data_IF_996051321492
#
_entry.id   IF_996051321492
#
_cell.length_a   1.000
_cell.length_b   1.000
_cell.length_c   1.000
_cell.angle_alpha   90.00
_cell.angle_beta   90.00
_cell.angle_gamma   90.00
#
_symmetry.space_group_name_H-M   'P 1'
#
loop_
_entity.id
_entity.type
_entity.pdbx_description
1 polymer ?
#
# COMPACT_ATOMS: atom_id res chain seq x y z
N UNK A 1 -6.63 -34.06 34.61
CA UNK A 1 -5.61 -34.18 34.33
C UNK A 1 -5.67 -33.95 32.99
N UNK A 2 -4.55 -33.31 32.31
CA UNK A 2 -4.24 -32.80 30.97
C UNK A 2 -3.95 -34.05 30.29
N UNK A 3 -4.26 -34.29 29.16
CA UNK A 3 -3.47 -35.18 28.28
C UNK A 3 -2.34 -35.24 28.14
N UNK A 4 -1.36 -36.52 27.96
CA UNK A 4 -0.45 -36.45 27.69
C UNK A 4 0.22 -35.46 26.19
N UNK A 5 -0.68 -35.56 24.82
CA UNK A 5 -0.08 -34.27 24.47
C UNK A 5 -0.59 -32.81 24.91
N UNK A 6 -1.37 -32.61 25.71
CA UNK A 6 -1.78 -31.22 25.78
C UNK A 6 -0.49 -30.89 27.01
N UNK A 7 0.28 -31.78 27.69
CA UNK A 7 1.46 -31.52 28.27
C UNK A 7 2.57 -31.17 27.83
N UNK A 8 2.71 -31.83 26.65
CA UNK A 8 3.92 -31.83 25.50
C UNK A 8 3.76 -30.51 25.03
N UNK A 9 2.26 -29.86 24.59
CA UNK A 9 2.33 -28.97 23.65
C UNK A 9 2.46 -27.73 24.83
N UNK A 10 2.15 -27.73 26.50
CA UNK A 10 2.26 -26.50 27.22
C UNK A 10 3.81 -26.38 27.56
N UNK A 11 4.32 -27.69 27.07
CA UNK A 11 5.87 -27.45 27.35
C UNK A 11 6.94 -26.74 26.61
N UNK A 12 6.01 -27.09 24.99
CA UNK A 12 6.92 -26.42 23.88
C UNK A 12 6.63 -25.04 24.46
N UNK A 13 5.53 -24.62 24.45
CA UNK A 13 5.13 -22.46 24.93
C UNK A 13 5.77 -22.49 25.66
N UNK A 14 6.09 -23.07 27.02
CA UNK A 14 7.44 -22.54 28.35
C UNK A 14 8.82 -22.40 27.56
N UNK A 15 8.78 -23.48 26.68
CA UNK A 15 10.27 -23.49 26.36
C UNK A 15 10.34 -22.30 24.36
N UNK A 16 9.28 -21.61 24.56
CA UNK A 16 9.08 -20.52 23.73
C UNK A 16 9.48 -21.32 22.12
N UNK A 17 9.27 -22.39 21.95
CA UNK A 17 9.36 -23.85 20.58
C UNK A 17 8.17 -22.98 19.77
N UNK A 18 7.47 -22.07 19.79
CA UNK A 18 6.51 -21.74 19.01
C UNK A 18 6.19 -22.21 17.70
N UNK A 19 7.24 -22.28 16.56
CA UNK A 19 7.21 -22.97 15.55
C UNK A 19 6.85 -24.45 15.65
N UNK A 20 7.22 -25.12 16.45
CA UNK A 20 6.92 -26.98 17.12
C UNK A 20 5.76 -27.01 17.43
N UNK A 21 5.33 -25.72 18.22
CA UNK A 21 3.68 -26.27 18.75
C UNK A 21 3.05 -26.01 17.89
N UNK A 22 2.90 -25.17 17.04
CA UNK A 22 1.98 -24.35 16.08
C UNK A 22 2.22 -25.62 15.03
N UNK A 23 2.84 -26.40 14.66
CA UNK A 23 3.41 -27.42 13.99
C UNK A 23 1.86 -28.48 14.48
N UNK A 24 2.15 -28.57 15.62
CA UNK A 24 1.09 -29.87 16.53
C UNK A 24 0.11 -29.51 16.66
N UNK A 25 -0.33 -28.06 17.01
CA UNK A 25 -1.72 -27.41 17.55
C UNK A 25 -2.49 -26.94 16.58
N UNK A 26 -1.87 -26.76 14.86
CA UNK A 26 -2.78 -26.01 14.10
C UNK A 26 -4.23 -26.85 14.21
N UNK A 27 -4.97 -25.86 13.98
CA UNK A 27 -6.29 -26.23 13.36
C UNK A 27 -6.52 -26.74 11.74
N UNK A 28 -7.20 -28.09 11.28
CA UNK A 28 -7.49 -27.99 9.94
C UNK A 28 -7.63 -27.12 9.04
N UNK A 29 -8.42 -25.93 9.40
CA UNK A 29 -8.60 -24.77 8.38
C UNK A 29 -7.07 -24.21 8.09
N UNK A 30 -5.98 -23.72 9.33
CA UNK A 30 -5.05 -23.42 8.91
C UNK A 30 -4.29 -24.60 8.10
N UNK A 31 -4.23 -25.61 8.29
CA UNK A 31 -3.57 -26.55 6.80
C UNK A 31 -4.03 -26.67 5.83
N UNK A 32 -5.52 -26.33 5.70
CA UNK A 32 -5.79 -25.79 4.39
C UNK A 32 -5.65 -24.66 3.99
N UNK A 33 -5.71 -23.40 4.66
CA UNK A 33 -4.51 -21.71 4.28
C UNK A 33 -3.59 -21.64 3.87
N UNK A 34 -2.44 -22.68 4.53
CA UNK A 34 -0.79 -22.68 4.04
C UNK A 34 -0.87 -23.01 2.74
N UNK A 35 -1.95 -23.85 2.23
CA UNK A 35 -1.65 -24.46 0.63
C UNK A 35 -2.87 -23.20 -0.21
N UNK A 36 -3.50 -22.72 0.43
CA UNK A 36 -4.37 -21.86 -0.46
C UNK A 36 -4.20 -20.65 -1.00
N UNK A 37 -3.08 -19.98 0.32
CA UNK A 37 -2.67 -18.74 -0.23
C UNK A 37 -0.86 -18.98 -1.14
N UNK A 38 -0.99 -18.09 -1.87
CA UNK A 38 -0.05 -17.97 -2.99
C UNK A 38 1.62 -17.36 -2.37
N UNK A 39 2.66 -17.63 -2.00
CA UNK A 39 3.63 -17.64 -1.72
C UNK A 39 4.55 -16.39 -2.50
N UNK A 40 4.76 -15.38 -2.04
CA UNK A 40 5.83 -14.52 -2.86
C UNK A 40 6.72 -14.29 -2.31
N UNK A 41 7.06 -15.70 -2.12
CA UNK A 41 8.80 -15.53 -1.78
C UNK A 41 9.62 -15.75 -2.78
N UNK A 42 10.44 -14.73 -2.79
CA UNK A 42 11.47 -15.37 -4.27
C UNK A 42 12.60 -16.62 -3.91
N UNK A 43 12.78 -17.48 -4.73
CA UNK A 43 14.18 -18.10 -4.24
C UNK A 43 15.13 -17.94 -5.66
N UNK A 44 16.23 -17.57 -5.23
CA UNK A 44 17.07 -16.86 -6.07
C UNK A 44 16.93 -15.76 -7.10
N UNK A 45 16.77 -14.84 -6.37
CA UNK A 45 16.17 -13.69 -7.27
C UNK A 45 14.18 -13.49 -7.90
N UNK A 46 14.41 -14.97 -8.04
CA UNK A 46 13.24 -15.10 -8.84
C UNK A 46 11.85 -15.11 -8.12
N UNK A 47 10.55 -14.71 -8.13
CA UNK A 47 9.56 -15.30 -7.92
C UNK A 47 8.72 -16.80 -8.13
N UNK A 48 8.03 -17.27 -7.43
CA UNK A 48 7.95 -18.43 -7.84
C UNK A 48 6.68 -18.27 -8.96
N UNK A 49 6.82 -19.59 -9.89
CA UNK A 49 5.80 -19.44 -10.82
C UNK A 49 4.09 -19.12 -10.76
N UNK A 50 4.26 -18.10 -11.47
CA UNK A 50 2.61 -17.71 -11.68
C UNK A 50 2.31 -16.66 -10.81
N UNK A 51 3.09 -15.74 -10.43
CA UNK A 51 3.60 -14.85 -9.47
C UNK A 51 3.39 -13.69 -10.64
N UNK A 52 2.56 -12.43 -10.34
CA UNK A 52 2.46 -10.92 -11.57
C UNK A 52 2.80 -10.01 -10.93
N UNK A 53 2.65 -8.77 -11.48
CA UNK A 53 2.51 -7.65 -11.08
C UNK A 53 1.38 -7.13 -11.32
N UNK A 54 0.58 -6.35 -10.17
CA UNK A 54 -0.61 -5.86 -10.37
C UNK A 54 -0.11 -4.09 -10.53
N UNK A 55 -0.98 -4.05 -11.82
CA UNK A 55 -0.96 -3.21 -12.70
C UNK A 55 -2.25 -1.80 -12.67
N UNK A 56 -3.44 -2.65 -11.37
CA UNK A 56 -4.43 -1.56 -11.18
C UNK A 56 -3.90 -0.46 -10.57
N UNK A 57 -3.38 0.01 -9.63
CA UNK A 57 -2.14 1.26 -8.91
C UNK A 57 -1.70 1.87 -10.14
N UNK A 58 -0.85 1.57 -11.14
CA UNK A 58 -0.07 2.31 -12.55
C UNK A 58 -1.19 2.65 -12.96
N UNK A 59 -2.48 2.11 -13.45
CA UNK A 59 -3.26 2.36 -14.21
C UNK A 59 -4.48 3.76 -13.64
N UNK A 60 -5.27 3.43 -12.44
CA UNK A 60 -6.03 4.31 -11.85
C UNK A 60 -5.26 5.58 -11.25
N UNK A 61 -3.87 5.39 -11.16
CA UNK A 61 -3.20 6.75 -10.68
C UNK A 61 -2.94 7.10 -11.89
N UNK A 62 -2.19 6.96 -12.95
CA UNK A 62 -1.62 7.63 -14.26
C UNK A 62 -3.02 8.36 -14.83
N UNK A 63 -4.41 7.78 -14.95
CA UNK A 63 -5.39 8.53 -15.04
C UNK A 63 -6.01 9.38 -14.61
N UNK A 64 -5.81 9.50 -12.86
CA UNK A 64 -6.29 10.04 -12.02
C UNK A 64 -5.52 11.89 -12.42
N UNK A 65 -4.43 11.13 -12.44
CA UNK A 65 -2.95 12.08 -12.69
C UNK A 65 -2.73 12.96 -14.24
N UNK A 66 -3.27 12.66 -15.06
CA UNK A 66 -3.30 12.99 -16.29
C UNK A 66 -4.63 13.77 -16.51
N UNK A 67 -5.54 13.51 -15.87
CA UNK A 67 -7.19 13.71 -15.75
C UNK A 67 -6.79 15.80 -14.65
N UNK A 68 -6.31 15.48 -13.85
CA UNK A 68 -5.98 16.52 -12.59
C UNK A 68 -5.97 17.59 -12.83
N UNK A 69 -6.40 18.90 -12.78
CA UNK A 69 -6.25 20.17 -12.55
C UNK A 69 -4.31 20.70 -12.12
N UNK A 70 -3.82 21.57 -13.13
CA UNK A 70 -2.65 21.54 -13.10
C UNK A 70 -2.06 22.34 -11.78
N UNK A 71 -3.22 22.92 -11.38
CA UNK A 71 -2.75 23.72 -9.87
C UNK A 71 -3.23 22.69 -8.83
N UNK A 72 -4.08 21.79 -8.97
CA UNK A 72 -4.35 21.01 -7.89
C UNK A 72 -2.93 20.72 -6.91
N UNK A 73 -3.02 21.02 -5.60
CA UNK A 73 -2.01 20.00 -4.79
C UNK A 73 -1.37 18.55 -4.89
N UNK A 74 -0.08 18.61 -5.59
CA UNK A 74 0.21 17.19 -5.85
C UNK A 74 -0.47 16.00 -4.64
N UNK A 75 -0.35 16.22 -3.25
CA UNK A 75 -0.99 15.94 -2.51
C UNK A 75 -2.41 15.28 -2.51
N UNK A 76 -3.55 16.36 -2.79
CA UNK A 76 -4.59 15.71 -2.91
C UNK A 76 -5.02 14.96 -4.26
N UNK A 77 -3.99 15.06 -5.35
CA UNK A 77 -4.06 14.18 -7.19
C UNK A 77 -4.13 13.00 -6.60
N UNK A 78 -3.11 12.52 -5.58
CA UNK A 78 -2.35 11.15 -4.77
C UNK A 78 -3.34 10.74 -4.08
N UNK A 79 -4.05 11.56 -2.95
CA UNK A 79 -5.80 10.98 -2.31
C UNK A 79 -6.65 10.60 -3.67
N UNK A 80 -6.77 11.48 -4.33
CA UNK A 80 -7.76 11.10 -5.54
C UNK A 80 -7.26 9.88 -6.45
N UNK A 81 -6.38 9.62 -6.70
CA UNK A 81 -5.84 8.11 -6.95
C UNK A 81 -5.79 7.07 -6.41
N UNK A 82 -5.59 7.34 -5.39
CA UNK A 82 -5.58 5.81 -4.25
C UNK A 82 -6.91 5.92 -3.85
N UNK A 83 -8.25 6.65 -3.90
CA UNK A 83 -9.61 6.59 -3.79
C UNK A 83 -9.82 5.53 -5.35
N UNK A 84 -9.43 6.60 -6.18
CA UNK A 84 -9.86 5.72 -7.34
C UNK A 84 -9.18 4.19 -7.29
N UNK A 85 -8.17 3.68 -6.84
CA UNK A 85 -7.81 2.69 -6.99
C UNK A 85 -8.74 1.89 -6.02
N UNK A 86 -8.83 2.27 -4.88
CA UNK A 86 -9.69 1.41 -3.84
C UNK A 86 -10.92 1.10 -3.94
N UNK A 87 -11.82 2.16 -5.02
CA UNK A 87 -12.54 2.18 -5.54
C UNK A 87 -13.31 1.24 -6.30
N UNK A 88 -12.19 0.79 -7.20
CA UNK A 88 -12.08 0.26 -8.61
C UNK A 88 -11.58 -0.91 -8.29
N UNK A 89 -10.24 -1.55 -7.94
CA UNK A 89 -9.43 -2.04 -7.60
C UNK A 89 -10.34 -3.49 -7.18
N UNK A 90 -10.09 -4.77 -8.05
CA UNK A 90 -11.18 -6.18 -7.94
C UNK A 90 -10.52 -6.70 -6.15
N UNK A 91 -11.42 -7.03 -5.41
CA UNK A 91 -11.25 -8.13 -4.20
C UNK A 91 -12.16 -9.07 -4.21
N UNK A 92 -11.46 -9.93 -3.25
CA UNK A 92 -11.53 -11.28 -3.37
C UNK A 92 -11.36 -12.17 -1.90
N UNK A 93 -12.03 -13.25 -1.63
CA UNK A 93 -11.54 -13.71 -0.33
C UNK A 93 -11.42 -14.87 -0.38
N UNK A 94 -10.06 -15.72 0.20
CA UNK A 94 -9.66 -16.74 0.18
C UNK A 94 -10.21 -18.01 0.62
N UNK A 95 -11.03 -19.10 0.29
CA UNK A 95 -11.58 -19.59 1.10
C UNK A 95 -10.96 -20.14 2.28
N UNK A 96 -11.95 -20.74 3.51
CA UNK A 96 -11.54 -20.67 4.72
C UNK A 96 -11.06 -19.25 5.77
N UNK A 97 -10.78 -17.88 5.21
CA UNK A 97 -9.91 -16.96 6.06
C UNK A 97 -10.95 -16.54 6.82
N UNK A 98 -10.75 -16.53 7.76
CA UNK A 98 -11.24 -15.57 8.74
C UNK A 98 -10.70 -14.10 8.95
N UNK A 99 -9.76 -13.72 8.28
CA UNK A 99 -9.40 -12.27 7.98
C UNK A 99 -8.67 -12.08 6.72
N UNK A 100 -9.81 -11.37 6.12
CA UNK A 100 -10.00 -10.99 4.60
C UNK A 100 -9.51 -8.95 4.10
N UNK A 101 -8.68 -9.10 3.05
CA UNK A 101 -8.05 -8.42 2.81
C UNK A 101 -7.15 -8.40 1.76
N UNK A 102 -6.61 -7.64 0.58
CA UNK A 102 -5.72 -7.79 -0.32
C UNK A 102 -5.26 -6.70 -0.79
N UNK A 103 -4.09 -6.16 -0.91
CA UNK A 103 -4.06 -5.19 -1.77
C UNK A 103 -3.73 -4.73 -3.04
N UNK A 104 -3.85 -5.87 -3.56
CA UNK A 104 -3.95 -6.36 -5.00
C UNK A 104 -4.92 -6.76 -5.49
N UNK A 105 -5.35 -6.81 -7.08
CA UNK A 105 -6.41 -7.42 -7.63
C UNK A 105 -6.72 -8.75 -7.52
N UNK A 106 -6.00 -9.64 -7.51
CA UNK A 106 -5.69 -11.12 -7.65
C UNK A 106 -4.73 -11.72 -6.54
N UNK A 107 -4.68 -12.87 -5.49
CA UNK A 107 -3.93 -13.44 -4.75
C UNK A 107 -2.62 -13.87 -5.14
N UNK A 108 -1.95 -13.64 -6.30
CA UNK A 108 -0.78 -14.09 -7.12
C UNK A 108 -0.24 -12.54 -7.20
N UNK A 109 -1.07 -11.49 -7.71
CA UNK A 109 -0.46 -10.44 -8.00
C UNK A 109 0.15 -9.33 -7.37
N UNK A 110 1.66 -9.00 -7.07
CA UNK A 110 1.90 -8.12 -6.44
C UNK A 110 2.07 -6.74 -6.28
N UNK A 111 1.25 -5.53 -5.89
CA UNK A 111 1.04 -4.03 -6.31
C UNK A 111 2.61 -3.65 -6.59
N UNK A 112 2.36 -3.22 -7.68
CA UNK A 112 3.41 -2.11 -8.08
C UNK A 112 3.31 -0.37 -8.02
N UNK A 113 4.09 0.35 -7.28
CA UNK A 113 4.02 1.40 -6.77
C UNK A 113 4.63 1.82 -7.63
N UNK A 114 3.97 2.91 -9.17
CA UNK A 114 5.18 3.36 -10.27
C UNK A 114 6.21 4.68 -9.38
N UNK A 115 5.49 5.51 -8.31
CA UNK A 115 6.27 7.05 -8.13
C UNK A 115 7.38 6.90 -7.23
N UNK A 116 7.20 5.53 -7.04
CA UNK A 116 9.27 5.41 -5.92
C UNK A 116 10.45 5.45 -6.91
N UNK A 117 10.85 4.99 -7.95
CA UNK A 117 11.88 4.61 -8.72
C UNK A 117 11.74 4.29 -9.82
N UNK A 118 12.29 5.32 -10.82
CA UNK A 118 12.11 4.45 -11.97
C UNK A 118 12.92 3.69 -12.62
N UNK A 119 14.12 3.51 -11.78
CA UNK A 119 15.05 2.14 -12.09
C UNK A 119 14.34 1.41 -11.66
N UNK A 120 13.33 0.74 -10.59
CA UNK A 120 12.98 0.05 -10.23
C UNK A 120 12.40 -0.60 -11.26
N UNK A 121 11.33 0.35 -11.79
CA UNK A 121 10.56 0.40 -12.84
C UNK A 121 10.30 -0.30 -13.82
N UNK A 122 11.72 0.09 -14.28
CA UNK A 122 12.65 0.11 -15.55
C UNK A 122 12.49 -1.61 -15.36
N UNK A 123 13.39 -1.79 -14.12
CA UNK A 123 13.83 -3.70 -13.96
C UNK A 123 12.32 -4.42 -14.05
N UNK A 124 11.64 -4.06 -13.46
CA UNK A 124 10.42 -4.44 -13.21
C UNK A 124 9.57 -4.71 -14.74
N UNK A 125 9.75 -3.33 -15.33
CA UNK A 125 8.79 -3.85 -17.09
C UNK A 125 10.20 -4.58 -17.73
N UNK A 126 11.73 -4.62 -17.63
CA UNK A 126 12.19 -5.00 -18.76
C UNK A 126 12.28 -6.71 -18.02
N UNK A 127 12.29 -6.86 -17.30
CA UNK A 127 12.10 -8.75 -16.69
C UNK A 127 10.87 -9.64 -17.78
N UNK A 128 12.05 -10.37 -17.83
CA UNK A 128 11.02 -11.03 -19.32
C UNK A 128 10.82 -12.74 -18.31
N UNK A 129 10.79 -13.07 -17.21
CA UNK A 129 10.54 -13.66 -16.23
C UNK A 129 8.64 -14.39 -16.63
N UNK A 130 8.21 -13.34 -17.32
CA UNK A 130 5.99 -13.45 -17.33
C UNK A 130 5.61 -12.80 -16.22
N UNK A 131 5.65 -11.82 -15.54
CA UNK A 131 5.57 -11.16 -14.54
C UNK A 131 4.39 -10.28 -14.92
N UNK A 132 4.54 -9.70 -16.13
CA UNK A 132 3.59 -8.87 -17.26
C UNK A 132 3.15 -9.39 -18.11
N UNK A 133 2.06 -9.36 -18.57
CA UNK A 133 1.34 -10.08 -19.63
C UNK A 133 1.41 -9.40 -21.00
N UNK A 134 2.08 -10.17 -21.79
CA UNK A 134 2.97 -9.20 -23.09
C UNK A 134 1.82 -7.66 -23.78
N UNK A 135 0.29 -8.41 -23.64
CA UNK A 135 -0.36 -7.34 -23.85
C UNK A 135 -0.62 -6.08 -23.36
N UNK A 136 -0.31 -6.13 -21.87
CA UNK A 136 0.12 -5.32 -21.26
C UNK A 136 0.73 -4.14 -21.27
N UNK A 137 1.77 -5.06 -21.89
CA UNK A 137 3.55 -4.01 -22.17
C UNK A 137 3.28 -2.39 -22.89
N UNK A 138 2.59 -2.32 -23.75
CA UNK A 138 2.16 -0.95 -24.70
C UNK A 138 1.69 -0.09 -24.11
N UNK A 139 0.66 -0.01 -23.25
CA UNK A 139 0.44 0.75 -22.25
C UNK A 139 0.90 1.20 -21.09
N UNK A 140 1.52 -0.01 -20.11
CA UNK A 140 2.21 0.15 -19.38
C UNK A 140 3.32 1.22 -19.47
N UNK A 141 4.10 0.54 -20.64
CA UNK A 141 5.73 1.69 -21.26
C UNK A 141 4.99 3.42 -20.85
N UNK A 142 3.99 3.36 -22.00
CA UNK A 142 3.26 4.76 -21.95
C UNK A 142 3.00 5.59 -20.43
N UNK A 143 2.46 4.58 -19.44
CA UNK A 143 2.16 5.25 -18.28
C UNK A 143 3.89 5.35 -17.23
N UNK A 144 4.53 4.35 -17.19
CA UNK A 144 6.00 4.20 -16.77
C UNK A 144 6.69 5.36 -17.52
N UNK A 145 6.99 5.95 -18.43
CA UNK A 145 7.21 7.04 -19.23
C UNK A 145 6.69 8.20 -18.45
N UNK A 146 5.48 8.06 -18.48
CA UNK A 146 4.42 9.58 -17.46
C UNK A 146 5.15 9.54 -16.86
N UNK A 147 5.55 8.52 -15.51
CA UNK A 147 5.62 8.25 -14.29
C UNK A 147 6.93 8.55 -13.78
N UNK A 148 8.10 8.33 -14.67
CA UNK A 148 9.85 8.25 -15.02
C UNK A 148 10.18 9.72 -14.21
N UNK A 149 10.11 10.92 -14.66
CA UNK A 149 10.43 12.03 -14.39
C UNK A 149 9.61 12.75 -12.88
N UNK A 150 8.45 12.18 -12.27
CA UNK A 150 7.60 11.94 -11.21
C UNK A 150 7.89 11.33 -10.24
N UNK A 151 8.94 10.43 -9.93
CA UNK A 151 9.34 9.31 -9.12
C UNK A 151 10.20 10.04 -7.86
N UNK A 152 10.07 9.54 -6.53
CA UNK A 152 11.16 10.26 -5.75
C UNK A 152 12.28 10.13 -6.10
N UNK A 153 12.82 9.22 -6.87
CA UNK A 153 14.20 9.52 -7.59
C UNK A 153 14.52 10.19 -8.17
N UNK A 154 13.57 10.19 -9.23
CA UNK A 154 14.00 11.50 -9.90
C UNK A 154 13.95 13.13 -8.92
N UNK A 155 13.31 12.97 -8.54
CA UNK A 155 13.06 14.34 -7.13
C UNK A 155 14.32 13.90 -6.92
N UNK A 156 14.87 13.21 -6.31
CA UNK A 156 16.60 12.82 -5.45
C UNK A 156 17.64 13.60 -6.00
N UNK A 157 17.90 13.04 -7.18
CA UNK A 157 18.89 13.33 -8.01
C UNK A 157 19.09 14.91 -8.15
N UNK A 158 18.21 15.60 -8.38
CA UNK A 158 17.84 17.06 -9.04
C UNK A 158 19.06 17.68 -7.73
N UNK A 159 19.18 16.92 -6.52
CA UNK A 159 19.93 17.46 -5.55
C UNK A 159 21.50 16.78 -4.86
N UNK A 160 21.11 15.34 -6.09
CA UNK A 160 22.74 14.85 -6.14
C UNK A 160 23.75 15.41 -7.14
N UNK A 161 24.89 15.50 -6.47
CA UNK A 161 26.16 15.40 -7.58
C UNK A 161 26.48 14.08 -8.13
N UNK A 162 27.02 13.98 -9.73
CA UNK A 162 27.23 12.78 -10.36
C UNK A 162 28.16 11.81 -9.22
N UNK A 163 28.82 12.12 -8.99
CA UNK A 163 29.41 11.41 -7.30
C UNK A 163 28.78 10.48 -6.57
N UNK A 164 27.98 11.86 -5.93
CA UNK A 164 26.43 10.82 -5.13
C UNK A 164 25.84 10.03 -5.84
N UNK A 165 24.84 10.11 -7.24
CA UNK A 165 24.56 9.26 -7.85
C UNK A 165 25.04 7.73 -8.28
N UNK A 166 26.07 7.98 -8.58
CA UNK A 166 27.29 6.73 -8.70
C UNK A 166 27.35 6.15 -7.41
N UNK A 167 28.10 6.73 -6.50
CA UNK A 167 27.87 6.02 -5.19
C UNK A 167 26.46 5.29 -4.52
N UNK A 168 25.44 5.98 -4.73
CA UNK A 168 24.18 5.62 -4.33
C UNK A 168 23.74 4.32 -5.00
N UNK A 169 24.45 4.01 -6.42
CA UNK A 169 23.87 3.00 -7.18
C UNK A 169 24.60 2.07 -7.11
N UNK A 170 25.78 2.53 -6.17
CA UNK A 170 27.35 0.60 -6.26
C UNK A 170 26.24 0.45 -4.76
N UNK A 171 25.08 -0.03 -4.63
CA UNK A 171 24.23 -0.79 -3.69
C UNK A 171 24.37 -2.27 -3.21
N UNK A 172 25.62 -3.09 -3.53
CA UNK A 172 25.98 -3.94 -3.32
C UNK A 172 27.35 -3.91 -1.90
N UNK A 173 27.94 -2.45 -2.00
CA UNK A 173 28.90 -2.53 -0.99
C UNK A 173 28.31 -1.10 0.45
N UNK A 174 27.18 -0.44 0.17
CA UNK A 174 26.63 0.55 0.90
C UNK A 174 25.07 0.18 0.53
N UNK A 175 24.13 0.51 1.78
CA UNK A 175 22.63 0.90 1.30
C UNK A 175 23.03 2.03 0.30
N UNK A 176 21.82 1.50 -1.18
CA UNK A 176 21.63 2.73 -2.00
C UNK A 176 20.52 3.75 -1.74
N UNK A 177 20.67 4.47 -2.11
CA UNK A 177 19.83 5.97 -1.58
C UNK A 177 18.45 5.69 -1.62
N UNK A 178 17.54 5.59 -0.52
CA UNK A 178 16.35 5.25 -0.42
C UNK A 178 15.03 5.77 -1.25
N UNK A 179 15.94 6.42 -2.35
CA UNK A 179 15.26 6.89 -3.42
C UNK A 179 14.98 5.55 -3.96
N UNK A 180 15.98 5.43 -4.27
CA UNK A 180 16.00 4.32 -4.98
C UNK A 180 16.02 2.86 -5.20
N UNK A 181 16.17 2.16 -3.67
CA UNK A 181 15.36 0.85 -3.46
C UNK A 181 14.02 0.44 -3.51
N UNK A 182 13.35 1.47 -3.69
CA UNK A 182 11.78 1.53 -3.16
C UNK A 182 11.36 0.64 -1.89
N UNK A 183 12.00 1.31 -1.25
CA UNK A 183 11.90 0.32 0.50
C UNK A 183 11.74 1.40 1.25
N UNK A 184 10.58 1.44 2.00
CA UNK A 184 10.46 2.89 2.74
C UNK A 184 9.91 1.39 4.11
N UNK A 185 9.96 2.24 5.72
CA UNK A 185 9.33 1.57 6.76
C UNK A 185 8.54 2.55 7.54
N UNK A 186 7.56 2.55 7.60
CA UNK A 186 6.34 2.92 8.78
C UNK A 186 5.98 2.64 9.77
N UNK A 187 6.24 3.35 10.42
CA UNK A 187 6.14 2.96 12.12
C UNK A 187 4.28 3.12 11.80
N UNK A 188 3.72 2.45 12.31
CA UNK A 188 2.14 2.50 12.55
C UNK A 188 1.47 3.05 13.95
N UNK A 189 0.67 3.84 14.13
CA UNK A 189 -0.11 4.14 15.08
C UNK A 189 -1.48 3.83 15.52
N UNK A 190 -1.02 1.59 16.04
CA UNK A 190 -1.82 0.92 16.38
C UNK A 190 -3.14 1.60 17.65
N UNK A 191 -2.45 1.53 18.16
CA UNK A 191 -3.14 2.09 19.54
C UNK A 191 -4.06 3.58 19.55
N UNK A 192 -3.71 4.75 18.52
CA UNK A 192 -4.62 5.60 18.20
C UNK A 192 -5.56 4.88 16.95
N UNK A 193 -5.25 4.44 15.97
CA UNK A 193 -6.20 3.55 15.29
C UNK A 193 -7.46 2.81 15.66
N UNK A 194 -7.13 2.04 16.79
CA UNK A 194 -7.93 0.71 17.80
C UNK A 194 -9.11 1.96 18.87
N UNK A 195 -8.52 3.33 19.40
CA UNK A 195 -9.04 3.92 19.97
C UNK A 195 -10.36 4.48 18.95
N UNK A 196 -10.05 4.88 18.25
CA UNK A 196 -11.05 6.13 17.27
C UNK A 196 -11.38 5.56 16.12
N UNK A 197 -10.96 4.22 15.74
CA UNK A 197 -11.39 3.72 14.47
C UNK A 197 -11.00 4.75 13.29
N UNK A 198 -11.47 4.42 11.48
CA UNK A 198 -11.09 5.34 10.48
C UNK A 198 -12.02 6.52 10.63
N UNK A 199 -13.38 6.07 11.41
CA UNK A 199 -14.58 7.20 11.09
C UNK A 199 -14.48 8.43 12.68
N UNK A 200 -13.78 7.78 13.72
CA UNK A 200 -13.43 9.10 14.95
C UNK A 200 -12.09 9.93 13.96
N UNK A 201 -11.03 9.46 13.51
CA UNK A 201 -10.38 9.78 12.66
C UNK A 201 -10.50 10.96 12.02
N UNK A 202 -11.26 10.58 11.19
CA UNK A 202 -12.14 11.37 10.11
C UNK A 202 -12.82 12.62 10.69
N UNK A 203 -13.42 12.32 11.78
CA UNK A 203 -14.07 13.58 12.70
C UNK A 203 -12.93 14.30 13.40
N UNK A 204 -11.72 13.53 13.38
CA UNK A 204 -10.45 14.83 13.84
C UNK A 204 -10.30 15.47 12.64
N UNK A 205 -10.32 15.20 11.33
CA UNK A 205 -10.07 15.76 10.53
C UNK A 205 -10.70 16.72 10.13
N UNK A 206 -12.19 16.59 10.35
CA UNK A 206 -13.32 17.51 10.16
C UNK A 206 -12.96 18.87 11.26
N UNK A 207 -13.25 18.25 11.98
CA UNK A 207 -12.88 19.57 13.35
C UNK A 207 -11.37 20.75 13.02
N UNK A 208 -10.55 19.96 12.31
CA UNK A 208 -8.97 20.33 12.40
C UNK A 208 -9.52 21.46 10.63
N UNK A 209 -9.82 20.88 9.93
CA UNK A 209 -11.04 21.68 8.66
C UNK A 209 -11.21 23.05 9.20
N UNK A 210 -12.40 22.54 10.12
CA UNK A 210 -13.64 23.73 10.79
C UNK A 210 -12.62 24.71 10.78
N UNK A 211 -11.61 24.26 12.17
CA UNK A 211 -11.10 25.52 12.80
C UNK A 211 -10.06 26.17 11.99
N UNK A 212 -9.68 25.58 10.71
CA UNK A 212 -8.81 26.28 9.88
C UNK A 212 -9.39 26.81 9.31
N UNK A 213 -10.72 26.63 8.84
CA UNK A 213 -11.91 28.01 7.95
C UNK A 213 -11.90 28.98 8.64
N UNK A 214 -12.93 29.10 9.90
CA UNK A 214 -12.85 29.78 10.67
C UNK A 214 -11.66 30.46 10.63
N UNK A 215 -10.32 30.16 11.43
CA UNK A 215 -9.09 30.98 10.83
C UNK A 215 -8.85 31.94 9.80
N UNK A 216 -9.20 31.48 8.48
CA UNK A 216 -9.20 32.17 7.07
C UNK A 216 -10.20 33.42 7.28
N UNK A 217 -11.55 33.14 7.72
CA UNK A 217 -12.64 33.76 7.38
C UNK A 217 -13.21 34.80 8.27
N UNK A 218 -12.87 34.66 9.96
CA UNK A 218 -12.91 35.24 11.17
C UNK A 218 -12.18 36.81 11.27
N UNK A 219 -12.53 37.85 10.35
CA UNK A 219 -11.91 39.21 10.95
C UNK A 219 -10.81 39.04 9.58
N UNK A 220 -10.47 40.31 9.94
CA UNK A 220 -8.68 40.12 8.76
C UNK A 220 -7.88 39.01 9.32
N UNK A 221 -7.44 37.51 8.67
CA UNK A 221 -6.31 36.84 9.10
C UNK A 221 -4.80 37.71 9.16
N UNK A 222 -4.36 37.48 9.83
CA UNK A 222 -2.63 37.83 9.67
C UNK A 222 -2.15 36.93 8.26
N UNK A 223 -1.65 37.72 7.47
CA UNK A 223 -1.31 36.98 6.10
C UNK A 223 -0.71 36.03 6.47
N UNK A 224 0.73 36.22 7.34
CA UNK A 224 1.69 34.87 8.25
C UNK A 224 0.83 33.48 8.46
N UNK A 225 -0.22 33.70 9.19
CA UNK A 225 -1.02 32.84 9.80
C UNK A 225 -1.57 31.93 8.58
N UNK A 226 -2.54 32.94 7.82
CA UNK A 226 -3.09 32.82 6.44
C UNK A 226 -2.01 31.38 5.59
N UNK A 227 -0.89 31.91 5.14
CA UNK A 227 0.09 31.02 4.29
C UNK A 227 0.25 29.93 5.26
N UNK A 228 0.06 29.75 6.24
CA UNK A 228 0.47 28.85 6.81
C UNK A 228 -0.30 27.45 7.17
N UNK A 229 -1.26 27.63 7.21
CA UNK A 229 -2.87 27.14 7.19
C UNK A 229 -3.06 26.22 5.79
N UNK A 230 -2.86 27.31 4.75
CA UNK A 230 -3.35 26.21 3.59
C UNK A 230 -2.49 25.15 3.13
N UNK A 231 -1.48 25.00 3.11
CA UNK A 231 -1.19 23.60 2.68
C UNK A 231 -1.29 22.44 3.88
N UNK A 232 -1.67 22.75 5.09
CA UNK A 232 -2.24 22.03 6.03
C UNK A 232 -3.68 21.06 6.02
N UNK A 233 -4.79 22.35 5.20
CA UNK A 233 -5.71 22.28 4.58
C UNK A 233 -5.78 21.41 3.45
N UNK A 234 -4.86 21.39 2.49
CA UNK A 234 -4.54 19.85 1.62
C UNK A 234 -4.26 18.96 1.71
N UNK A 235 -3.51 19.09 3.33
CA UNK A 235 -3.13 17.61 3.50
C UNK A 235 -4.27 16.68 4.36
N UNK A 236 -4.77 18.03 4.94
CA UNK A 236 -5.77 17.11 5.91
C UNK A 236 -7.37 16.77 4.73
N UNK A 237 -6.99 17.64 3.75
CA UNK A 237 -8.43 16.95 3.17
C UNK A 237 -7.88 15.40 2.17
N UNK A 238 -6.73 15.84 2.00
CA UNK A 238 -5.84 13.96 1.45
C UNK A 238 -6.10 13.23 2.30
N UNK A 239 -5.67 13.46 3.72
CA UNK A 239 -5.66 12.59 4.79
C UNK A 239 -7.12 11.90 4.91
N UNK A 240 -8.52 12.70 4.63
CA UNK A 240 -9.65 12.57 4.45
C UNK A 240 -9.86 11.72 3.25
N UNK A 241 -9.57 11.99 2.53
CA UNK A 241 -10.17 11.11 1.40
C UNK A 241 -9.44 10.18 1.33
N UNK A 242 -8.38 9.80 1.74
CA UNK A 242 -7.67 8.46 2.07
C UNK A 242 -8.07 7.39 2.49
N UNK A 243 -8.88 7.65 3.81
CA UNK A 243 -9.68 7.39 5.00
C UNK A 243 -10.91 6.96 4.76
N UNK A 244 -11.19 7.86 3.97
CA UNK A 244 -12.76 7.31 3.40
C UNK A 244 -12.42 6.03 2.11
N UNK A 245 -11.97 6.63 1.53
CA UNK A 245 -11.02 5.23 0.77
C UNK A 245 -11.02 4.18 1.05
N UNK A 246 -10.48 3.90 2.39
CA UNK A 246 -10.08 2.62 2.97
C UNK A 246 -11.48 2.36 3.86
N UNK A 247 -12.70 3.14 4.21
CA UNK A 247 -13.53 2.76 4.80
C UNK A 247 -14.52 2.19 3.42
N UNK A 248 -14.71 2.62 2.33
CA UNK A 248 -15.81 2.17 1.44
C UNK A 248 -14.98 1.03 0.63
N UNK A 249 -13.54 0.78 0.52
CA UNK A 249 -12.79 -0.59 0.20
C UNK A 249 -13.39 -1.59 1.64
N UNK A 250 -13.36 -1.08 2.64
CA UNK A 250 -13.63 -2.21 3.75
C UNK A 250 -14.87 -2.78 3.36
N UNK A 251 -15.82 -1.53 3.17
CA UNK A 251 -17.35 -2.03 3.22
C UNK A 251 -17.67 -2.67 1.72
N UNK A 252 -16.86 -2.74 0.80
CA UNK A 252 -16.42 -3.81 -0.45
C UNK A 252 -16.82 -5.32 0.13
N UNK A 253 -15.57 -5.39 0.95
CA UNK A 253 -14.89 -6.85 1.70
C UNK A 253 -16.50 -6.89 2.36
N UNK A 254 -17.11 -6.57 3.49
CA UNK A 254 -18.18 -6.54 4.33
C UNK A 254 -19.28 -7.28 3.08
N UNK A 255 -19.85 -6.68 2.25
CA UNK A 255 -20.89 -6.80 1.21
C UNK A 255 -20.32 -8.05 0.40
N UNK A 256 -19.13 -8.11 -0.13
CA UNK A 256 -18.48 -9.41 -0.57
C UNK A 256 -18.74 -10.79 0.31
N UNK A 257 -18.36 -10.51 1.63
CA UNK A 257 -18.66 -11.80 2.24
C UNK A 257 -19.95 -12.08 2.99
N UNK A 258 -20.54 -10.95 2.69
CA UNK A 258 -21.87 -11.49 2.81
C UNK A 258 -23.02 -12.06 1.76
N UNK A 259 -22.32 -12.05 0.53
CA UNK A 259 -22.88 -12.27 -0.93
C UNK A 259 -22.59 -13.62 -0.86
N UNK A 260 -21.57 -13.97 -0.30
CA UNK A 260 -20.68 -15.33 -0.25
C UNK A 260 -21.26 -15.92 0.26
N UNK A 261 -21.72 -15.61 1.46
CA UNK A 261 -23.02 -16.59 3.07
C UNK A 261 -24.28 -16.79 2.59
N UNK A 262 -24.75 -15.52 1.87
CA UNK A 262 -25.90 -15.81 1.19
C UNK A 262 -26.23 -16.76 -0.34
N UNK A 263 -25.04 -17.31 -0.34
CA UNK A 263 -24.97 -17.80 -1.99
C UNK A 263 -24.20 -19.03 -2.18
N UNK A 264 -23.57 -19.14 -1.52
CA UNK A 264 -22.33 -20.44 -1.23
C UNK A 264 -22.36 -20.90 0.11
#
# INVERSE_FOLDING_TARGET
>A
MNSASEQENQDLLEKREYWKWAEKTRSPRLDYLRKAVWSKATKGSAYLPGIMADTELIYWSTNVFKESDPMEPWVLTKANALHKVFSNIPIFIVDQSRIVGYNGSAPNKIQWVPWSSYMGNEDIYNDRSGYIPEDDRPWLKEALDYWKPRTLLAKAEKYLTNKERMVSAMGYTLWGNRALSNFDYVTLQPEWMYKYGLEGIISQIDEKLDNANKKLHEGAPDGVEAFEILPKIDQWKAMKTCLQAIVNWSRRYSRLARIIAENF
#
